data_IF_236547050340
#
_entry.id   IF_236547050340
#
_cell.length_a   1.000
_cell.length_b   1.000
_cell.length_c   1.000
_cell.angle_alpha   90.00
_cell.angle_beta   90.00
_cell.angle_gamma   90.00
#
_symmetry.space_group_name_H-M   'P 1'
#
loop_
_entity.id
_entity.type
_entity.pdbx_description
1 polymer ?
#
# COMPACT_ATOMS: atom_id res chain seq x y z
N UNK A 1 25.49 9.14 -3.86
CA UNK A 1 24.52 8.47 -4.52
C UNK A 1 23.83 8.21 -2.94
N UNK A 2 23.19 8.33 -2.39
CA UNK A 2 22.18 7.26 -1.36
C UNK A 2 21.13 6.79 -2.44
N UNK A 3 21.24 5.46 -2.00
CA UNK A 3 19.66 4.15 -2.70
C UNK A 3 18.82 3.72 -1.56
N UNK A 4 17.66 4.18 -1.62
CA UNK A 4 16.93 3.23 -0.66
C UNK A 4 16.05 2.31 -1.71
N UNK A 5 16.07 1.20 -1.37
CA UNK A 5 14.89 -0.06 -1.84
C UNK A 5 14.08 -0.04 -1.10
N UNK A 6 12.90 -0.21 -1.30
CA UNK A 6 11.33 -0.32 -0.82
C UNK A 6 10.89 -1.62 -1.62
N UNK A 7 10.49 -2.83 -0.34
CA UNK A 7 9.87 -3.78 -0.82
C UNK A 7 8.39 -3.16 -0.87
N UNK A 8 7.43 -3.55 -1.09
CA UNK A 8 5.90 -3.15 -1.25
C UNK A 8 5.02 -4.39 -1.23
N UNK A 9 4.40 -5.00 -0.02
CA UNK A 9 3.40 -6.41 -0.33
C UNK A 9 1.83 -5.85 0.37
N UNK A 10 1.46 -6.06 -1.02
CA UNK A 10 -0.48 -5.92 -1.35
C UNK A 10 -1.48 -6.73 -0.96
N UNK A 11 -2.69 -7.08 -0.31
CA UNK A 11 -3.61 -7.74 -0.61
C UNK A 11 -3.14 -9.18 -0.76
N UNK A 12 -2.68 -9.42 0.68
CA UNK A 12 -1.87 -10.70 1.14
C UNK A 12 -2.61 -11.90 1.23
N UNK A 13 -4.54 -11.69 1.63
CA UNK A 13 -5.14 -12.82 1.61
C UNK A 13 -5.18 -14.05 2.38
N UNK A 14 -4.29 -13.25 3.68
CA UNK A 14 -3.73 -14.61 3.91
C UNK A 14 -2.32 -15.40 3.52
N UNK A 15 -2.13 -15.06 2.58
CA UNK A 15 -0.33 -15.66 2.11
C UNK A 15 0.47 -14.95 2.53
N UNK A 16 0.84 -15.10 3.42
CA UNK A 16 2.06 -14.48 4.16
C UNK A 16 2.55 -15.40 5.47
N UNK A 17 3.89 -16.03 5.26
CA UNK A 17 4.22 -16.85 6.23
C UNK A 17 5.70 -16.67 6.36
N UNK A 18 6.91 -17.85 7.39
CA UNK A 18 8.04 -17.90 7.27
C UNK A 18 8.73 -17.94 6.53
N UNK A 19 8.26 -18.07 5.36
CA UNK A 19 8.85 -17.90 3.80
C UNK A 19 8.87 -16.83 3.32
N UNK A 20 8.14 -16.14 3.44
CA UNK A 20 7.78 -14.39 2.96
C UNK A 20 9.05 -13.79 4.09
N UNK A 21 9.20 -14.13 5.11
CA UNK A 21 9.81 -13.72 6.15
C UNK A 21 10.91 -14.12 5.60
N UNK A 22 11.64 -15.07 5.64
CA UNK A 22 13.05 -15.27 5.17
C UNK A 22 14.03 -14.93 3.64
N UNK A 23 12.62 -14.90 3.04
CA UNK A 23 12.49 -13.93 1.39
C UNK A 23 12.97 -12.94 1.71
N UNK A 24 12.18 -12.16 2.49
CA UNK A 24 12.57 -10.64 2.31
C UNK A 24 13.45 -10.06 3.35
N UNK A 25 14.36 -11.38 4.24
CA UNK A 25 15.60 -10.56 4.86
C UNK A 25 16.56 -10.95 3.93
N UNK A 26 16.21 -12.51 3.40
CA UNK A 26 17.34 -12.15 2.33
C UNK A 26 17.36 -11.37 1.04
N UNK A 27 16.31 -10.75 0.22
CA UNK A 27 16.32 -9.41 -0.28
C UNK A 27 17.16 -8.28 0.51
N UNK A 28 16.40 -8.07 1.60
CA UNK A 28 16.75 -7.31 2.15
C UNK A 28 16.70 -5.94 1.76
N UNK A 29 15.41 -5.29 1.23
CA UNK A 29 15.40 -3.81 1.75
C UNK A 29 15.38 -2.96 2.90
N UNK A 30 15.69 -2.20 2.62
CA UNK A 30 15.84 -1.03 3.65
C UNK A 30 14.16 -0.76 4.60
N UNK A 31 13.06 -0.72 3.58
CA UNK A 31 11.88 -1.07 4.03
C UNK A 31 11.06 -1.82 3.58
N UNK A 32 9.85 -1.93 3.89
CA UNK A 32 8.64 -2.64 3.64
C UNK A 32 7.49 -2.10 3.96
N UNK A 33 6.40 -1.72 2.92
CA UNK A 33 5.59 -1.25 2.67
C UNK A 33 4.15 -2.10 2.93
N UNK A 34 3.12 -2.16 3.67
CA UNK A 34 2.24 -3.03 3.35
C UNK A 34 0.61 -2.19 3.55
N UNK A 35 -0.36 -2.70 2.28
CA UNK A 35 -1.32 -1.98 1.59
C UNK A 35 -2.26 -2.38 2.04
N UNK A 36 -2.26 -3.58 3.18
CA UNK A 36 -3.47 -4.08 3.51
C UNK A 36 -4.18 -5.74 3.02
N UNK A 37 -5.76 -5.50 3.55
CA UNK A 37 -6.31 -7.33 3.33
C UNK A 37 -4.72 -8.18 3.45
N UNK A 38 -4.82 -8.13 5.08
CA UNK A 38 -3.53 -8.90 5.48
C UNK A 38 -4.03 -10.66 5.62
N UNK A 39 -4.92 -10.16 5.98
CA UNK A 39 -5.90 -11.84 6.23
C UNK A 39 -7.32 -11.87 7.21
N UNK A 40 -8.15 -10.82 6.61
CA UNK A 40 -9.13 -11.18 7.30
C UNK A 40 -9.30 -10.91 9.12
N UNK A 41 -8.50 -10.00 9.77
CA UNK A 41 -7.94 -9.94 10.67
C UNK A 41 -7.54 -11.07 11.74
N UNK A 42 -6.41 -12.08 11.04
CA UNK A 42 -5.77 -12.91 11.66
C UNK A 42 -4.73 -12.21 12.70
N UNK A 43 -4.70 -12.44 13.89
CA UNK A 43 -3.93 -12.16 14.81
C UNK A 43 -1.97 -12.75 14.74
N UNK A 44 -2.29 -14.07 14.34
CA UNK A 44 -1.12 -14.41 14.28
C UNK A 44 0.00 -13.93 12.81
N UNK A 45 -0.84 -13.42 11.95
CA UNK A 45 -0.38 -12.86 10.63
C UNK A 45 0.30 -11.39 10.87
N UNK A 46 -0.92 -10.61 11.47
CA UNK A 46 -0.49 -9.55 11.79
C UNK A 46 0.82 -9.55 13.47
N UNK A 47 0.96 -10.27 14.01
CA UNK A 47 2.01 -10.26 14.58
C UNK A 47 3.04 -11.01 14.29
N UNK A 48 3.24 -11.40 13.08
CA UNK A 48 4.22 -11.69 12.28
C UNK A 48 4.84 -10.35 11.65
N UNK A 49 4.11 -9.84 10.86
CA UNK A 49 4.70 -8.75 10.21
C UNK A 49 4.95 -7.78 11.08
N UNK A 50 4.11 -7.35 12.46
CA UNK A 50 4.85 -6.56 13.36
C UNK A 50 6.32 -7.22 13.96
N UNK A 51 6.36 -8.18 14.34
CA UNK A 51 7.73 -8.53 14.44
C UNK A 51 9.25 -9.03 13.23
N UNK A 52 8.98 -8.29 12.31
CA UNK A 52 9.89 -8.05 11.23
C UNK A 52 10.99 -7.40 11.67
N UNK A 53 12.45 -7.48 11.87
CA UNK A 53 13.33 -7.11 12.18
C UNK A 53 13.92 -5.80 11.30
N UNK A 54 12.87 -5.30 10.44
CA UNK A 54 13.19 -4.05 8.89
C UNK A 54 11.92 -3.02 9.65
N UNK A 55 12.43 -1.61 9.36
CA UNK A 55 11.69 -0.54 9.17
C UNK A 55 10.34 -0.67 8.33
N UNK A 56 9.36 -0.91 8.83
CA UNK A 56 8.13 -1.20 8.02
C UNK A 56 6.79 0.14 8.42
N UNK A 57 5.98 0.22 7.73
CA UNK A 57 4.56 1.05 7.67
C UNK A 57 3.62 -0.33 6.72
N UNK A 58 2.22 0.16 7.65
CA UNK A 58 1.19 -1.01 7.89
C UNK A 58 0.07 -0.03 8.10
N UNK A 59 -1.01 -0.66 6.36
CA UNK A 59 -2.02 -0.18 6.45
C UNK A 59 -2.89 -1.04 6.18
N UNK A 60 -3.87 -1.18 6.87
CA UNK A 60 -4.96 -2.34 7.03
C UNK A 60 -6.25 -1.94 5.73
N UNK A 61 -6.58 -3.12 5.31
CA UNK A 61 -7.56 -3.07 4.00
C UNK A 61 -9.13 -3.27 4.49
N UNK A 62 -9.71 -3.56 3.75
CA UNK A 62 -11.29 -3.09 4.34
C UNK A 62 -11.91 -4.69 4.63
N UNK A 63 -10.73 -6.20 4.55
CA UNK A 63 -10.88 -7.52 4.94
C UNK A 63 -10.42 -7.29 6.71
N UNK A 64 -9.38 -6.63 6.60
CA UNK A 64 -8.67 -6.67 7.94
C UNK A 64 -9.99 -5.80 9.19
N UNK A 65 -10.69 -5.06 8.82
CA UNK A 65 -11.81 -4.19 10.02
C UNK A 65 -12.36 -5.52 10.92
N UNK A 66 -12.08 -7.04 10.26
CA UNK A 66 -13.02 -7.88 10.98
C UNK A 66 -14.48 -7.91 10.79
N UNK A 67 -14.99 -9.06 11.71
CA UNK A 67 -16.83 -9.20 11.93
C UNK A 67 -16.86 -8.26 12.98
N UNK A 68 -16.56 -7.85 13.84
CA UNK A 68 -17.15 -7.50 15.51
C UNK A 68 -17.57 -6.19 15.24
N UNK A 69 -18.51 -6.14 15.12
CA UNK A 69 -18.98 -4.38 14.80
C UNK A 69 -18.46 -3.30 16.02
N UNK A 70 -18.39 -3.87 17.22
CA UNK A 70 -17.83 -3.07 18.29
C UNK A 70 -16.58 -1.97 17.56
N UNK A 71 -15.37 -2.99 16.93
CA UNK A 71 -14.15 -2.71 16.38
C UNK A 71 -13.19 -3.35 17.55
N UNK A 72 -13.18 -4.12 18.31
CA UNK A 72 -12.46 -4.51 19.49
C UNK A 72 -11.42 -5.38 18.45
N UNK A 73 -11.86 -6.09 17.53
CA UNK A 73 -10.54 -7.30 16.86
C UNK A 73 -9.88 -6.19 15.81
N UNK A 74 -10.55 -4.97 15.57
CA UNK A 74 -9.69 -4.09 14.83
C UNK A 74 -8.62 -2.75 16.03
N UNK A 75 -9.26 -2.50 17.14
CA UNK A 75 -7.97 -1.66 18.13
C UNK A 75 -7.16 -2.77 18.47
N UNK A 76 -7.42 -4.38 18.34
CA UNK A 76 -6.47 -5.34 18.97
C UNK A 76 -5.10 -5.59 18.03
N UNK A 77 -5.61 -5.83 16.55
CA UNK A 77 -4.91 -5.71 15.02
C UNK A 77 -4.09 -4.07 15.45
N UNK A 78 -4.82 -2.93 15.66
CA UNK A 78 -3.52 -1.88 15.72
C UNK A 78 -2.82 -1.48 16.76
N UNK A 79 -3.32 -2.10 17.95
CA UNK A 79 -2.54 -2.38 19.18
C UNK A 79 -1.28 -3.30 19.02
N UNK A 80 -1.02 -4.84 18.20
CA UNK A 80 0.05 -5.55 17.80
C UNK A 80 0.90 -4.71 16.83
N UNK A 81 0.58 -3.63 15.87
CA UNK A 81 0.93 -3.27 14.95
C UNK A 81 1.81 -2.03 15.20
N UNK A 82 1.38 -1.66 16.38
CA UNK A 82 2.11 -0.50 17.13
C UNK A 82 2.50 0.86 16.06
N UNK A 83 3.16 0.98 16.66
CA UNK A 83 4.11 2.34 15.55
C UNK A 83 4.23 1.55 14.01
N UNK A 84 4.11 1.07 13.33
CA UNK A 84 3.88 -0.06 11.89
C UNK A 84 2.54 0.90 11.77
N UNK A 85 1.33 0.82 12.02
CA UNK A 85 0.09 1.32 12.00
C UNK A 85 0.19 2.76 11.58
N UNK A 86 0.12 2.89 10.13
CA UNK A 86 0.18 3.96 9.73
C UNK A 86 -1.39 4.90 9.62
N UNK A 87 -2.41 4.54 9.91
CA UNK A 87 -4.00 4.78 9.66
C UNK A 87 -3.93 6.53 10.74
N UNK A 88 -4.13 7.32 9.66
CA UNK A 88 -3.85 8.86 9.72
C UNK A 88 -3.05 9.46 10.28
N UNK A 89 -1.60 8.54 10.52
CA UNK A 89 -0.26 8.61 10.94
C UNK A 89 0.69 8.75 10.47
N UNK A 90 1.31 9.94 10.53
CA UNK A 90 2.99 9.80 10.09
C UNK A 90 3.82 8.22 10.67
N UNK A 91 4.77 7.59 9.65
CA UNK A 91 5.82 6.64 10.12
C UNK A 91 6.99 6.92 9.28
N UNK A 92 7.85 7.88 10.29
CA UNK A 92 9.54 7.68 9.46
C UNK A 92 10.65 7.25 10.58
N UNK A 93 11.73 7.38 9.75
CA UNK A 93 12.87 6.44 10.52
C UNK A 93 13.79 7.50 10.54
N UNK A 94 14.60 7.17 10.97
CA UNK A 94 16.36 7.90 11.07
C UNK A 94 17.24 7.15 9.96
N UNK A 95 16.39 6.01 9.90
CA UNK A 95 16.65 5.04 8.37
C UNK A 95 16.04 4.46 8.11
N UNK A 96 15.38 3.91 6.38
CA UNK A 96 16.01 4.84 5.40
C UNK A 96 15.23 6.31 5.09
N UNK A 97 15.95 7.26 4.80
CA UNK A 97 15.47 8.61 5.32
C UNK A 97 13.86 8.85 4.17
N UNK A 98 13.21 8.25 4.45
CA UNK A 98 11.49 8.86 4.17
C UNK A 98 10.79 8.97 5.02
N UNK A 99 9.41 9.56 4.36
CA UNK A 99 8.29 9.57 5.45
C UNK A 99 7.16 9.03 4.89
N UNK A 100 6.12 8.33 5.46
CA UNK A 100 5.42 7.80 5.25
C UNK A 100 3.99 8.02 5.94
N UNK A 101 3.01 8.81 5.39
CA UNK A 101 1.65 8.94 5.53
C UNK A 101 0.32 8.13 5.13
N UNK A 102 -0.25 7.90 6.03
CA UNK A 102 -1.24 6.02 5.91
C UNK A 102 -2.39 7.25 5.53
N UNK A 103 -3.22 6.37 4.67
CA UNK A 103 -4.32 7.21 4.73
C UNK A 103 -5.30 6.37 5.35
N UNK A 104 -6.83 6.80 5.37
CA UNK A 104 -7.51 6.19 6.16
C UNK A 104 -7.81 4.46 5.99
N UNK A 105 -7.94 4.18 7.23
CA UNK A 105 -7.82 2.64 7.59
C UNK A 105 -9.33 1.75 7.42
N UNK A 106 -9.06 0.54 6.37
CA UNK A 106 -10.06 -0.44 6.39
C UNK A 106 -11.28 0.33 4.87
N UNK A 107 -10.31 0.85 4.14
CA UNK A 107 -11.53 1.74 3.27
C UNK A 107 -11.68 0.83 2.40
N UNK A 108 -13.18 0.39 1.64
CA UNK A 108 -13.69 -0.42 0.92
C UNK A 108 -13.38 -0.04 -0.63
N UNK A 109 -13.02 1.26 -0.75
CA UNK A 109 -13.24 2.31 -1.92
C UNK A 109 -14.34 2.61 -1.80
N UNK A 110 -14.64 3.39 -3.46
CA UNK A 110 -15.99 3.89 -3.99
C UNK A 110 -16.59 5.48 -3.34
N UNK A 111 -15.18 5.96 -2.92
CA UNK A 111 -15.08 7.69 -2.85
C UNK A 111 -15.16 7.35 -1.16
N UNK A 112 -16.59 7.95 -0.23
CA UNK A 112 -16.08 8.04 1.04
C UNK A 112 -17.23 7.12 1.82
N UNK A 113 -16.52 6.01 2.77
CA UNK A 113 -17.15 5.54 3.89
C UNK A 113 -16.60 4.57 5.30
N UNK A 114 -17.27 4.71 5.93
CA UNK A 114 -16.46 3.95 7.47
C UNK A 114 -17.46 3.37 7.92
N UNK A 115 -16.99 2.08 7.85
CA UNK A 115 -17.92 0.54 8.36
C UNK A 115 -18.19 1.01 9.43
N UNK A 116 -19.01 0.32 10.51
CA UNK A 116 -18.94 0.23 11.90
C UNK A 116 -18.19 -0.40 12.94
N UNK A 117 -17.20 -0.88 12.20
CA UNK A 117 -15.89 -1.51 13.15
C UNK A 117 -15.32 0.21 13.23
N UNK A 118 -14.63 0.76 11.73
CA UNK A 118 -13.57 1.78 11.72
C UNK A 118 -14.59 2.98 12.83
N UNK A 119 -15.89 3.12 13.10
CA UNK A 119 -16.41 3.87 13.62
C UNK A 119 -16.55 3.58 15.46
N UNK A 120 -16.20 2.31 15.57
CA UNK A 120 -16.10 2.09 17.20
C UNK A 120 -15.06 2.45 17.36
N UNK A 121 -13.50 2.29 16.61
CA UNK A 121 -12.20 2.72 16.72
C UNK A 121 -11.97 3.85 16.58
N UNK A 122 -12.41 4.52 16.05
CA UNK A 122 -11.85 5.81 15.70
C UNK A 122 -13.14 6.84 16.00
N UNK A 123 -13.97 6.83 16.08
CA UNK A 123 -15.68 7.17 16.09
C UNK A 123 -16.08 8.04 14.86
N UNK A 124 -16.82 8.57 15.06
CA UNK A 124 -17.23 9.37 13.09
C UNK A 124 -16.64 10.16 13.06
N UNK A 125 -16.04 10.23 11.82
CA UNK A 125 -14.62 11.28 10.84
C UNK A 125 -15.57 11.09 9.84
N UNK A 126 -15.59 12.29 9.58
CA UNK A 126 -16.23 12.92 8.09
C UNK A 126 -15.30 13.05 6.96
N UNK A 127 -15.56 12.99 5.47
CA UNK A 127 -14.76 12.95 4.47
C UNK A 127 -13.76 13.85 4.79
N UNK A 128 -14.00 15.85 5.07
CA UNK A 128 -13.21 16.71 5.80
C UNK A 128 -12.22 16.24 6.32
N UNK A 129 -12.68 15.84 7.85
CA UNK A 129 -11.65 15.35 8.95
C UNK A 129 -10.69 14.42 8.62
N UNK A 130 -11.18 13.26 7.42
CA UNK A 130 -10.41 12.55 7.14
C UNK A 130 -9.27 12.95 6.10
N UNK A 131 -9.84 13.88 5.40
CA UNK A 131 -8.68 14.15 4.30
C UNK A 131 -7.68 15.51 5.06
N UNK A 132 -8.26 16.20 5.99
CA UNK A 132 -7.80 16.85 7.53
C UNK A 132 -6.37 16.04 8.09
N UNK A 133 -6.91 15.27 8.33
CA UNK A 133 -5.78 14.30 9.28
C UNK A 133 -4.66 13.76 8.38
N UNK A 134 -4.83 13.62 7.48
CA UNK A 134 -3.95 12.71 6.15
C UNK A 134 -3.05 14.10 5.98
N UNK A 135 -3.54 15.08 5.42
CA UNK A 135 -2.84 16.35 5.49
C UNK A 135 -2.04 16.97 6.70
N UNK A 136 -2.57 17.08 7.76
CA UNK A 136 -2.13 17.24 9.32
C UNK A 136 -0.79 15.90 9.60
N UNK A 137 -0.85 15.00 9.26
CA UNK A 137 0.25 14.07 9.42
C UNK A 137 1.26 14.34 8.65
N UNK A 138 1.41 14.79 7.16
CA UNK A 138 1.98 15.20 6.45
C UNK A 138 2.89 16.42 7.05
N UNK A 139 2.13 17.43 7.59
CA UNK A 139 2.65 18.33 7.81
C UNK A 139 4.14 17.99 8.96
N UNK A 140 3.80 17.28 9.54
CA UNK A 140 4.87 16.50 10.36
C UNK A 140 6.07 15.98 9.86
N UNK A 141 5.96 15.67 8.73
CA UNK A 141 6.82 14.90 7.89
C UNK A 141 7.88 16.19 7.53
N UNK A 142 9.64 15.51 7.55
CA UNK A 142 10.92 16.44 6.66
C UNK A 142 10.38 17.10 5.47
N UNK A 143 11.02 18.15 5.18
CA UNK A 143 10.77 18.44 3.59
C UNK A 143 12.03 18.46 2.78
N UNK A 144 12.85 17.88 3.68
CA UNK A 144 14.22 17.55 3.10
C UNK A 144 14.22 16.09 2.79
N UNK A 145 13.20 15.24 2.88
CA UNK A 145 13.31 13.86 2.59
C UNK A 145 11.70 13.31 1.26
N UNK A 146 11.98 12.16 0.71
CA UNK A 146 10.67 11.79 -0.13
C UNK A 146 9.56 10.90 1.15
N UNK A 147 8.27 11.91 0.59
CA UNK A 147 7.18 11.67 0.91
C UNK A 147 6.61 10.71 0.12
N UNK A 148 6.02 9.64 0.73
CA UNK A 148 5.31 8.66 0.36
C UNK A 148 3.95 8.90 0.96
N UNK A 149 2.85 8.42 0.37
CA UNK A 149 1.38 7.92 0.89
C UNK A 149 0.83 7.11 0.78
N UNK A 150 0.25 5.70 2.01
CA UNK A 150 0.29 4.99 2.13
C UNK A 150 -1.14 4.24 2.19
N UNK A 151 -1.57 4.00 1.52
CA UNK A 151 -3.59 3.62 1.92
C UNK A 151 -3.70 2.21 1.00
N UNK A 152 -5.29 1.75 1.45
CA UNK A 152 -5.49 0.28 0.85
C UNK A 152 -6.13 0.78 -0.16
N UNK A 153 -6.80 1.86 -0.64
CA UNK A 153 -7.46 2.39 -1.96
C UNK A 153 -6.88 3.89 -2.21
N UNK A 154 -6.53 3.02 -3.45
CA UNK A 154 -6.10 4.61 -4.43
C UNK A 154 -7.04 5.97 -4.32
N UNK A 155 -6.53 6.99 -4.61
CA UNK A 155 -7.15 7.72 -4.81
C UNK A 155 -8.07 8.36 -5.67
N UNK A 156 -9.52 8.93 -5.69
CA UNK A 156 -10.45 9.10 -6.55
C UNK A 156 -9.70 10.00 -7.66
N UNK A 157 -10.00 10.05 -8.67
CA UNK A 157 -10.06 10.43 -10.08
C UNK A 157 -8.92 9.46 -11.31
N UNK A 158 -8.62 8.21 -10.27
CA UNK A 158 -7.76 7.20 -11.38
C UNK A 158 -8.44 6.02 -11.80
N UNK A 159 -10.20 5.96 -11.57
CA UNK A 159 -10.65 4.78 -12.09
C UNK A 159 -11.46 4.97 -13.46
N UNK A 160 -11.34 5.63 -14.47
CA UNK A 160 -12.24 5.28 -15.15
C UNK A 160 -12.89 4.81 -16.16
N UNK A 161 -12.01 3.24 -16.14
CA UNK A 161 -12.18 2.56 -16.82
C UNK A 161 -12.19 1.05 -15.86
N UNK A 162 -12.36 -0.14 -16.25
CA UNK A 162 -11.81 -1.09 -15.33
C UNK A 162 -10.92 -1.65 -15.12
N UNK A 163 -10.03 -1.35 -16.47
CA UNK A 163 -8.44 -1.26 -15.94
C UNK A 163 -7.48 -0.68 -15.81
N UNK A 164 -8.31 0.95 -15.55
CA UNK A 164 -7.75 1.71 -14.65
C UNK A 164 -6.79 1.83 -13.35
N UNK A 165 -5.83 2.08 -12.88
CA UNK A 165 -5.65 1.67 -11.70
C UNK A 165 -6.25 2.22 -10.16
N UNK A 166 -7.74 2.59 -10.29
CA UNK A 166 -8.40 2.61 -9.34
C UNK A 166 -10.03 2.07 -9.97
N UNK A 167 -10.19 1.58 -11.13
CA UNK A 167 -11.72 1.55 -11.78
C UNK A 167 -12.28 -0.13 -11.37
N UNK A 168 -13.24 0.13 -10.91
CA UNK A 168 -14.20 -0.70 -10.42
C UNK A 168 -14.07 -1.99 -11.54
N UNK A 169 -14.29 -3.09 -11.67
CA UNK A 169 -14.08 -3.87 -12.66
C UNK A 169 -15.19 -5.72 -12.29
N UNK A 170 -16.06 -5.67 -11.44
CA UNK A 170 -16.32 -6.32 -10.67
C UNK A 170 -18.03 -6.69 -11.16
N UNK A 171 -18.34 -5.19 -11.56
CA UNK A 171 -19.89 -4.60 -12.26
C UNK A 171 -19.69 -3.42 -13.14
N UNK A 172 -20.53 -3.34 -14.33
CA UNK A 172 -21.02 -2.66 -15.35
C UNK A 172 -22.02 -1.59 -14.82
N UNK A 173 -21.79 -0.08 -14.93
CA UNK A 173 -20.72 -0.02 -15.79
C UNK A 173 -19.28 -0.02 -14.64
N UNK A 174 -18.46 0.35 -15.16
CA UNK A 174 -16.82 0.43 -14.58
C UNK A 174 -17.19 2.20 -14.26
N UNK A 175 -16.60 1.99 -12.59
CA UNK A 175 -16.60 3.23 -12.26
C UNK A 175 -15.25 3.61 -11.31
N UNK A 176 -14.98 5.20 -10.99
CA UNK A 176 -13.91 5.19 -9.97
C UNK A 176 -14.21 4.60 -8.87
N UNK A 177 -13.28 3.98 -8.50
CA UNK A 177 -13.23 3.05 -6.71
C UNK A 177 -12.43 3.76 -6.03
N UNK A 178 -11.54 4.95 -6.38
CA UNK A 178 -10.59 5.57 -5.47
C UNK A 178 -11.62 6.20 -4.26
N UNK A 179 -10.62 6.35 -3.21
CA UNK A 179 -10.75 7.05 -1.92
C UNK A 179 -10.90 8.55 -2.22
N UNK A 180 -12.09 9.30 -2.21
CA UNK A 180 -12.44 11.32 -2.07
C UNK A 180 -11.65 11.89 -0.95
N UNK A 181 -11.13 10.96 0.21
CA UNK A 181 -10.38 11.97 0.71
C UNK A 181 -9.29 11.91 1.21
N UNK A 182 -8.41 10.83 0.09
CA UNK A 182 -7.11 10.80 -0.17
C UNK A 182 -7.02 11.57 -0.93
N UNK A 183 -7.33 11.90 -2.03
CA UNK A 183 -7.62 12.62 -3.50
C UNK A 183 -7.62 14.21 -2.72
N UNK A 184 -8.54 14.71 -2.13
CA UNK A 184 -8.51 15.51 -1.17
C UNK A 184 -7.39 15.61 -0.33
N UNK A 185 -6.50 15.21 0.14
CA UNK A 185 -5.53 15.56 0.98
C UNK A 185 -4.62 15.70 0.19
N UNK A 186 -4.03 14.76 -1.31
CA UNK A 186 -3.55 14.96 -2.06
C UNK A 186 -3.15 16.16 -2.45
N UNK A 187 -4.46 17.30 -3.11
CA UNK A 187 -4.52 18.30 -3.49
C UNK A 187 -4.54 19.21 -2.06
N UNK A 188 -4.72 19.16 -0.82
CA UNK A 188 -3.60 20.08 0.48
C UNK A 188 -2.15 20.42 0.18
N UNK A 189 -1.94 18.65 0.03
CA UNK A 189 -0.39 18.64 0.33
C UNK A 189 0.58 18.98 -0.44
N UNK A 190 -0.12 19.16 -1.35
CA UNK A 190 0.60 19.68 -3.08
C UNK A 190 0.82 21.08 -3.09
N UNK A 191 -0.14 21.79 -2.43
CA UNK A 191 0.17 23.17 -1.76
C UNK A 191 1.17 23.69 -1.05
N UNK A 192 1.96 22.74 -0.80
CA UNK A 192 3.12 22.64 0.81
C UNK A 192 4.26 22.28 0.19
N UNK A 193 4.03 21.26 -0.49
CA UNK A 193 5.43 20.21 -0.75
C UNK A 193 5.03 19.17 -2.33
N UNK A 194 5.94 18.31 -2.78
CA UNK A 194 5.85 17.72 -3.73
C UNK A 194 5.57 16.54 -2.64
N UNK A 195 4.69 15.54 -3.03
CA UNK A 195 4.23 14.05 -3.19
C UNK A 195 5.22 13.17 -4.28
N UNK A 196 6.15 12.49 -3.73
CA UNK A 196 6.90 11.44 -4.57
C UNK A 196 6.06 10.18 -4.85
N UNK A 197 5.31 9.49 -3.85
CA UNK A 197 4.74 8.57 -4.04
C UNK A 197 3.31 8.51 -3.70
N UNK A 198 2.82 7.49 -3.76
CA UNK A 198 1.35 7.20 -3.43
C UNK A 198 1.30 6.04 -3.74
N UNK A 199 1.09 4.95 -2.76
CA UNK A 199 0.87 3.05 -2.62
C UNK A 199 0.05 3.00 -2.12
N UNK A 200 -0.77 1.71 -2.96
CA UNK A 200 -2.05 1.58 -2.33
C UNK A 200 -2.12 -0.03 -3.59
N UNK A 201 -3.50 -0.46 -2.75
CA UNK A 201 -3.54 -2.00 -3.29
C UNK A 201 -5.14 -2.00 -3.48
N UNK A 202 -6.14 -2.69 -2.60
CA UNK A 202 -7.81 -3.00 -2.87
C UNK A 202 -7.79 -3.37 -4.43
N UNK A 203 -7.50 -3.03 -5.54
CA UNK A 203 -7.83 -3.10 -6.89
C UNK A 203 -7.49 -4.25 -7.38
N UNK A 204 -7.37 -5.02 -7.21
CA UNK A 204 -6.31 -6.62 -7.85
C UNK A 204 -5.72 -6.28 -9.58
N UNK A 205 -4.54 -6.70 -9.70
CA UNK A 205 -4.01 -6.80 -10.83
C UNK A 205 -4.72 -7.23 -12.09
N UNK A 206 -5.19 -8.64 -12.09
CA UNK A 206 -5.86 -9.44 -12.31
C UNK A 206 -7.31 -8.80 -12.71
N UNK A 207 -7.81 -8.60 -13.57
CA UNK A 207 -9.12 -8.23 -13.69
C UNK A 207 -10.06 -9.51 -13.53
N UNK A 208 -11.36 -9.39 -12.56
CA UNK A 208 -12.50 -10.39 -12.31
C UNK A 208 -13.08 -10.78 -13.94
N UNK A 209 -13.80 -12.20 -13.59
CA UNK A 209 -14.04 -12.47 -15.06
C UNK A 209 -13.35 -12.32 -16.53
N UNK A 210 -12.25 -13.00 -15.93
CA UNK A 210 -10.92 -12.82 -17.74
C UNK A 210 -10.87 -11.54 -18.19
N UNK A 211 -10.93 -10.61 -17.61
CA UNK A 211 -11.21 -9.36 -18.67
C UNK A 211 -9.45 -8.77 -18.97
N UNK A 212 -8.37 -9.52 -18.37
CA UNK A 212 -6.63 -9.19 -18.44
C UNK A 212 -6.38 -8.94 -17.55
N UNK A 213 -5.97 -7.49 -17.32
CA UNK A 213 -4.49 -7.01 -15.79
C UNK A 213 -5.14 -5.19 -16.46
N UNK A 214 -5.01 -4.91 -14.97
CA UNK A 214 -5.08 -4.11 -14.32
C UNK A 214 -3.69 -2.83 -14.76
N UNK A 215 -3.73 -1.60 -14.52
CA UNK A 215 -2.55 -0.73 -15.18
C UNK A 215 -2.59 -0.39 -13.70
N UNK A 216 -1.03 -0.76 -13.27
CA UNK A 216 -0.66 -0.89 -12.21
C UNK A 216 0.53 0.29 -11.50
N UNK A 217 0.48 1.27 -12.41
CA UNK A 217 1.49 2.53 -12.62
C UNK A 217 0.58 3.59 -13.03
N UNK A 218 0.99 4.83 -12.73
CA UNK A 218 0.38 6.22 -13.27
C UNK A 218 1.47 7.18 -12.95
N UNK A 219 1.49 7.69 -13.55
CA UNK A 219 2.41 9.09 -13.17
C UNK A 219 1.96 9.89 -13.62
N UNK A 220 0.82 11.18 -13.04
CA UNK A 220 0.30 12.46 -12.92
C UNK A 220 1.86 13.67 -13.58
N UNK A 221 1.02 14.39 -14.09
CA UNK A 221 1.51 15.69 -14.67
C UNK A 221 2.16 16.81 -13.43
N UNK A 222 2.12 16.62 -12.25
CA UNK A 222 2.87 17.27 -11.10
C UNK A 222 4.35 15.91 -10.71
N UNK A 223 4.36 15.23 -11.43
CA UNK A 223 5.58 14.54 -11.11
C UNK A 223 4.97 13.03 -9.73
N UNK A 224 4.00 13.14 -9.62
CA UNK A 224 3.81 12.04 -8.70
C UNK A 224 3.43 10.53 -8.95
N UNK A 225 3.97 9.54 -8.58
CA UNK A 225 3.86 8.55 -8.90
C UNK A 225 2.95 7.41 -8.42
N UNK A 226 1.93 6.97 -8.75
CA UNK A 226 1.01 6.13 -8.02
C UNK A 226 1.30 4.67 -8.62
N UNK A 227 1.23 3.83 -7.62
CA UNK A 227 1.51 2.24 -7.65
C UNK A 227 0.37 1.80 -6.79
N UNK A 228 0.05 0.80 -7.48
CA UNK A 228 -0.85 -0.40 -7.15
C UNK A 228 -0.28 -1.76 -6.72
N UNK A 229 -0.47 -2.16 -5.75
CA UNK A 229 0.96 -3.00 -5.53
C UNK A 229 -0.37 -4.56 -5.07
N UNK A 230 -1.38 -4.68 -5.08
CA UNK A 230 -2.55 -5.51 -5.40
C UNK A 230 -2.31 -6.62 -6.07
N UNK A 231 -1.31 -7.59 -6.44
CA UNK A 231 -1.20 -8.74 -7.12
C UNK A 231 -1.20 -10.09 -6.22
N UNK A 232 -3.11 -10.65 -6.83
CA UNK A 232 -3.37 -11.23 -6.33
C UNK A 232 -3.98 -12.60 -7.29
N UNK A 233 -3.28 -13.81 -7.05
CA UNK A 233 -2.50 -14.17 -6.14
C UNK A 233 -1.19 -13.52 -6.05
N UNK A 234 -0.45 -13.32 -4.75
CA UNK A 234 0.80 -12.87 -4.67
C UNK A 234 2.10 -14.19 -4.80
N UNK A 235 1.45 -15.55 -4.47
CA UNK A 235 1.93 -16.97 -4.51
C UNK A 235 2.21 -17.68 -6.18
N UNK A 236 3.19 -17.75 -6.43
CA UNK A 236 3.13 -18.45 -7.70
C UNK A 236 4.13 -19.70 -7.97
N UNK A 237 4.24 -20.46 -8.88
CA UNK A 237 4.63 -21.57 -9.50
C UNK A 237 5.67 -21.23 -10.73
N UNK A 238 6.70 -21.28 -10.49
CA UNK A 238 7.57 -20.95 -12.25
C UNK A 238 7.25 -22.64 -12.67
N UNK A 239 7.96 -22.40 -14.06
CA UNK A 239 8.17 -23.59 -15.03
C UNK A 239 8.83 -24.89 -14.18
N UNK A 240 9.66 -24.76 -13.33
CA UNK A 240 9.99 -26.02 -12.55
C UNK A 240 9.82 -26.37 -11.81
N UNK A 241 8.46 -25.72 -10.83
CA UNK A 241 7.72 -25.83 -9.46
C UNK A 241 7.83 -25.22 -9.02
N UNK A 242 9.14 -24.38 -8.97
CA UNK A 242 9.61 -23.18 -7.59
C UNK A 242 8.71 -22.68 -7.32
N UNK A 243 8.11 -22.36 -5.90
CA UNK A 243 7.44 -21.61 -5.54
C UNK A 243 8.06 -19.93 -5.56
N UNK A 244 7.33 -19.43 -6.28
CA UNK A 244 7.40 -17.80 -6.56
C UNK A 244 6.84 -16.76 -5.45
N UNK A 245 7.23 -15.83 -5.04
CA UNK A 245 6.76 -14.61 -3.91
C UNK A 245 6.86 -13.08 -5.00
N UNK A 246 5.57 -12.56 -4.69
CA UNK A 246 5.51 -11.17 -5.13
C UNK A 246 5.76 -10.09 -4.42
N UNK A 247 7.00 -9.25 -4.90
CA UNK A 247 6.59 -7.73 -4.19
C UNK A 247 6.93 -6.77 -5.01
N UNK A 248 6.42 -5.80 -5.23
CA UNK A 248 6.32 -4.60 -5.61
C UNK A 248 7.21 -3.91 -5.18
N UNK A 249 8.08 -3.61 -6.27
CA UNK A 249 9.67 -2.94 -5.67
C UNK A 249 9.45 -1.47 -6.24
N UNK A 250 10.05 0.10 -5.45
CA UNK A 250 10.75 1.12 -5.42
C UNK A 250 11.63 1.67 -5.20
N UNK A 251 13.04 1.62 -5.72
CA UNK A 251 14.20 2.44 -5.99
C UNK A 251 14.23 4.28 -5.42
N UNK A 252 14.40 4.71 -4.83
CA UNK A 252 14.86 5.89 -4.48
C UNK A 252 16.61 6.37 -4.87
N UNK A 253 17.14 7.13 -6.09
CA UNK A 253 18.57 7.46 -6.07
C UNK A 253 18.35 8.98 -5.78
N UNK A 254 19.34 9.34 -4.94
CA UNK A 254 19.59 10.82 -4.01
C UNK A 254 17.97 11.33 -4.18
N UNK A 255 17.30 10.93 -3.49
CA UNK A 255 16.09 11.40 -3.00
C UNK A 255 15.03 11.22 -3.97
N UNK A 256 15.02 10.97 -5.16
CA UNK A 256 13.86 10.76 -6.61
C UNK A 256 13.76 9.21 -6.68
N UNK A 257 12.20 8.88 -6.95
CA UNK A 257 12.34 7.56 -7.79
C UNK A 257 13.12 7.35 -8.88
N UNK A 258 14.06 6.03 -9.23
CA UNK A 258 14.77 6.02 -10.43
C UNK A 258 14.28 4.48 -10.73
N UNK A 259 13.22 3.87 -9.83
CA UNK A 259 13.17 2.37 -10.67
C UNK A 259 11.55 2.22 -9.81
N UNK A 260 10.51 1.86 -10.68
CA UNK A 260 9.57 0.85 -9.82
C UNK A 260 9.14 -0.54 -10.77
N UNK A 261 8.75 -1.68 -10.22
CA UNK A 261 8.51 -2.43 -11.01
C UNK A 261 8.25 -4.10 -9.91
N UNK A 262 7.52 -4.65 -10.82
CA UNK A 262 6.57 -6.07 -9.99
C UNK A 262 7.83 -7.17 -10.25
N UNK A 263 8.51 -7.71 -8.86
CA UNK A 263 8.87 -8.52 -8.89
C UNK A 263 8.29 -9.88 -8.20
N UNK A 264 8.88 -10.86 -8.70
CA UNK A 264 8.96 -12.50 -8.29
C UNK A 264 9.97 -13.11 -8.00
N UNK A 265 9.96 -13.39 -6.89
CA UNK A 265 11.25 -14.05 -6.06
C UNK A 265 11.19 -15.61 -6.29
N UNK A 266 12.41 -16.10 -6.19
CA UNK A 266 12.36 -17.29 -6.20
C UNK A 266 12.86 -17.64 -4.22
N UNK A 267 12.80 -18.68 -3.72
CA UNK A 267 13.42 -18.61 -2.69
C UNK A 267 14.92 -18.67 -2.16
N UNK A 268 15.65 -18.16 -3.14
CA UNK A 268 17.21 -17.70 -2.96
C UNK A 268 16.65 -16.52 -3.29
N UNK A 269 16.17 -15.35 -3.43
CA UNK A 269 16.04 -13.99 -3.46
C UNK A 269 16.22 -14.23 -4.82
N UNK A 270 16.39 -14.78 -5.55
CA UNK A 270 16.86 -14.56 -7.39
C UNK A 270 15.03 -14.45 -7.89
N UNK A 271 15.38 -12.89 -8.80
CA UNK A 271 14.60 -13.11 -9.59
C UNK A 271 14.22 -13.77 -10.66
N UNK A 272 12.75 -14.09 -10.77
CA UNK A 272 12.77 -15.31 -11.65
C UNK A 272 11.51 -14.64 -12.53
N UNK A 273 11.06 -13.51 -12.43
CA UNK A 273 10.51 -12.77 -13.49
C UNK A 273 10.07 -10.91 -12.82
N UNK A 274 10.23 -10.14 -13.72
CA UNK A 274 10.28 -8.41 -13.28
C UNK A 274 9.38 -8.19 -14.42
N UNK A 275 8.33 -7.12 -14.06
CA UNK A 275 8.02 -6.46 -14.72
C UNK A 275 8.37 -5.33 -14.63
N UNK A 276 8.95 -4.49 -15.40
CA UNK A 276 9.64 -2.80 -15.09
C UNK A 276 8.53 -1.97 -15.24
N UNK A 277 7.43 -1.05 -14.57
CA UNK A 277 6.79 -0.31 -15.20
C UNK A 277 7.57 1.43 -15.14
N UNK A 278 9.21 1.76 -14.20
CA UNK A 278 9.67 2.36 -14.40
C UNK A 278 10.67 2.08 -14.32
N UNK A 279 12.23 3.04 -15.18
CA UNK A 279 13.49 2.69 -14.87
C UNK A 279 14.29 4.12 -15.87
N UNK A 280 14.47 4.93 -14.71
CA UNK A 280 14.99 6.40 -15.07
C UNK A 280 16.79 5.97 -15.03
N UNK A 281 17.45 4.76 -15.06
CA UNK A 281 18.32 4.62 -15.58
C UNK A 281 19.24 5.83 -16.68
N UNK A 282 19.83 6.71 -15.88
CA UNK A 282 20.90 7.84 -17.32
C UNK A 282 21.79 6.99 -17.73
#
# INVERSE_FOLDING_TARGET
>A
MSVINLAIAGDLHGAWGDDDRELLLKVNPDAILFVGDLGEGDFRLVKSIANLPLPSAVMLGNHDRGADASGDQLQSQLAILGDSNCSWRLRDWDYPPISVVGGRPCSPGGGYFLTTQVKGVFGPVSLEESAIRIFQASQNASKSIPLILLAHSGPSGLGSEAFSICGRDWKNPSLDWGDKDLAMAIDLIRKERSIDLVVFGHMHHKLRLGKGYRQTYYRDSLGTIYLNAASVPRKGIDESGELLSHFSWVQFLDGQIAHASHRWYRKDASIAYQETLLNTAL
#
